data_IF_213112916942
#
_entry.id   IF_213112916942
#
_cell.length_a   1.000
_cell.length_b   1.000
_cell.length_c   1.000
_cell.angle_alpha   90.00
_cell.angle_beta   90.00
_cell.angle_gamma   90.00
#
_symmetry.space_group_name_H-M   'P 1'
#
loop_
_entity.id
_entity.type
_entity.pdbx_description
1 polymer ?
#
# COMPACT_ATOMS: atom_id res chain seq x y z
N UNK A 1 -11.13 1.65 -16.66
CA UNK A 1 -11.67 0.58 -16.11
C UNK A 1 -9.91 -0.08 -15.65
N UNK A 2 -9.22 -0.07 -14.43
CA UNK A 2 -7.72 -0.63 -14.05
C UNK A 2 -8.58 -2.10 -14.73
N UNK A 3 -7.78 -2.78 -14.71
CA UNK A 3 -7.56 -4.27 -14.99
C UNK A 3 -7.08 -4.77 -13.98
N UNK A 4 -8.02 -5.99 -13.59
CA UNK A 4 -7.66 -6.32 -12.07
C UNK A 4 -6.33 -7.18 -12.00
N UNK A 5 -5.78 -7.38 -12.90
CA UNK A 5 -4.59 -8.20 -13.10
C UNK A 5 -3.44 -7.22 -12.75
N UNK A 6 -3.33 -5.86 -12.51
CA UNK A 6 -2.46 -5.12 -12.30
C UNK A 6 -1.54 -5.78 -11.02
N UNK A 7 -0.11 -6.54 -11.54
CA UNK A 7 0.72 -7.10 -10.19
C UNK A 7 1.02 -5.85 -9.17
N UNK A 8 1.04 -6.68 -8.09
CA UNK A 8 1.54 -5.24 -6.68
C UNK A 8 2.64 -4.67 -7.02
N UNK A 9 3.25 -4.86 -7.99
CA UNK A 9 4.78 -3.89 -8.54
C UNK A 9 4.08 -3.10 -9.50
N UNK A 10 3.54 -3.21 -10.13
CA UNK A 10 2.86 -2.43 -11.02
C UNK A 10 2.06 -1.17 -10.48
N UNK A 11 1.38 -1.40 -9.49
CA UNK A 11 0.26 -1.00 -9.05
C UNK A 11 1.26 0.31 -8.06
N UNK A 12 2.42 -0.47 -7.20
CA UNK A 12 3.41 0.83 -6.34
C UNK A 12 4.39 1.31 -7.41
N UNK A 13 4.32 1.02 -9.10
CA UNK A 13 5.39 1.45 -10.08
C UNK A 13 4.99 2.83 -10.66
N UNK A 14 3.80 2.99 -10.52
CA UNK A 14 2.70 3.54 -11.14
C UNK A 14 1.48 4.44 -10.05
N UNK A 15 2.38 4.48 -8.76
CA UNK A 15 1.35 4.84 -7.42
C UNK A 15 1.14 6.56 -7.95
N UNK A 16 2.04 6.98 -8.60
CA UNK A 16 2.07 8.68 -9.04
C UNK A 16 0.63 8.84 -9.82
N UNK A 17 0.59 7.84 -11.10
CA UNK A 17 -0.59 7.75 -11.96
C UNK A 17 -1.62 7.50 -11.33
N UNK A 18 -1.59 6.76 -10.51
CA UNK A 18 -3.06 5.82 -9.59
C UNK A 18 -3.59 6.81 -8.75
N UNK A 19 -2.67 7.60 -8.01
CA UNK A 19 -3.00 8.37 -6.70
C UNK A 19 -2.53 7.43 -5.83
N UNK A 20 -2.11 8.02 -4.86
CA UNK A 20 -1.06 7.47 -3.62
C UNK A 20 -2.51 6.36 -2.61
N UNK A 21 -3.68 7.02 -2.28
CA UNK A 21 -4.57 6.11 -1.80
C UNK A 21 -5.79 5.33 -2.25
N UNK A 22 -5.30 5.68 -4.11
CA UNK A 22 -6.07 4.50 -4.70
C UNK A 22 -4.92 3.03 -4.99
N UNK A 23 -3.71 3.28 -4.99
CA UNK A 23 -2.86 2.38 -4.88
C UNK A 23 -3.02 1.64 -3.62
N UNK A 24 -3.32 2.16 -2.46
CA UNK A 24 -3.11 1.52 -0.86
C UNK A 24 -4.64 0.77 -1.22
N UNK A 25 -5.50 0.88 -1.92
CA UNK A 25 -6.47 0.78 -1.68
C UNK A 25 -6.68 -0.77 -2.95
N UNK A 26 -5.89 -0.96 -3.97
CA UNK A 26 -5.71 -1.65 -4.96
C UNK A 26 -4.87 -2.61 -4.22
N UNK A 27 -3.46 -2.60 -3.41
CA UNK A 27 -2.62 -3.29 -2.74
C UNK A 27 -3.52 -3.98 -1.41
N UNK A 28 -4.22 -3.40 -0.42
CA UNK A 28 -5.21 -3.87 0.25
C UNK A 28 -5.91 -4.78 -0.49
N UNK A 29 -6.77 -4.55 -1.07
CA UNK A 29 -7.57 -5.85 -2.18
C UNK A 29 -7.02 -6.71 -2.71
N UNK A 30 -5.94 -6.62 -3.09
CA UNK A 30 -4.99 -7.89 -3.35
C UNK A 30 -4.43 -8.76 -2.14
N UNK A 31 -4.21 -8.36 -0.39
CA UNK A 31 -3.90 -8.87 0.19
C UNK A 31 -5.37 -9.42 0.65
N UNK A 32 -6.95 -8.64 0.64
CA UNK A 32 -8.02 -9.59 0.98
C UNK A 32 -8.54 -10.83 -0.03
N UNK A 33 -8.46 -10.27 -1.17
CA UNK A 33 -8.99 -11.63 -2.13
C UNK A 33 -8.31 -12.29 -2.99
N UNK A 34 -7.02 -11.89 -2.85
CA UNK A 34 -6.44 -13.03 -3.89
C UNK A 34 -5.82 -13.78 -3.24
N UNK A 35 -5.84 -15.41 -3.46
CA UNK A 35 -5.13 -16.69 -3.40
C UNK A 35 -3.61 -16.56 -3.23
N UNK A 36 -3.60 -16.33 -4.09
CA UNK A 36 -1.74 -16.79 -4.13
C UNK A 36 -0.73 -16.19 -3.29
N UNK A 37 -0.20 -16.69 -2.38
CA UNK A 37 0.33 -16.15 -1.16
C UNK A 37 1.56 -14.91 -1.71
N UNK A 38 1.89 -15.90 -2.87
CA UNK A 38 3.21 -14.62 -3.05
C UNK A 38 2.37 -13.42 -3.47
N UNK A 39 1.42 -13.25 -4.42
CA UNK A 39 0.88 -11.97 -4.54
C UNK A 39 0.66 -10.83 -3.54
N UNK A 40 -0.15 -11.50 -2.53
CA UNK A 40 -0.78 -11.22 -1.20
C UNK A 40 0.84 -10.84 -0.38
N UNK A 41 2.04 -11.27 -0.71
CA UNK A 41 2.92 -10.95 0.57
C UNK A 41 3.54 -10.09 -0.81
N UNK A 42 3.63 -9.60 -1.72
CA UNK A 42 4.11 -8.85 -2.64
C UNK A 42 2.98 -7.60 -2.16
N UNK A 43 1.54 -7.39 -2.05
CA UNK A 43 0.86 -6.48 -2.00
C UNK A 43 1.36 -5.42 -0.56
N UNK A 44 1.79 -6.58 0.90
CA UNK A 44 2.51 -6.54 2.25
C UNK A 44 3.31 -5.67 1.96
N UNK A 45 4.43 -5.88 0.84
CA UNK A 45 5.60 -5.52 1.06
C UNK A 45 5.57 -3.90 0.63
N UNK A 46 4.94 -3.86 -0.59
CA UNK A 46 4.76 -2.32 -1.44
C UNK A 46 3.77 -1.64 -0.73
N UNK A 47 2.66 -2.47 0.40
CA UNK A 47 2.23 -1.06 1.01
C UNK A 47 3.17 -0.83 2.01
N UNK A 48 4.26 -1.29 2.80
CA UNK A 48 4.96 -0.88 3.64
C UNK A 48 6.15 -0.18 2.74
N UNK A 49 6.06 -0.12 2.14
CA UNK A 49 7.31 1.05 1.17
C UNK A 49 6.55 1.93 0.74
N UNK A 50 5.33 2.11 0.62
CA UNK A 50 4.47 3.63 0.41
C UNK A 50 4.93 3.85 1.77
N UNK A 51 4.46 3.37 2.50
CA UNK A 51 4.48 3.68 4.55
C UNK A 51 5.63 4.82 4.53
N UNK A 52 7.17 4.13 3.88
CA UNK A 52 8.11 4.51 4.29
C UNK A 52 8.61 5.29 3.57
N UNK A 53 8.01 6.07 2.01
CA UNK A 53 8.24 6.67 1.29
C UNK A 53 7.81 8.27 0.87
N UNK A 54 6.62 8.03 1.79
CA UNK A 54 5.86 8.89 1.80
C UNK A 54 5.43 9.12 3.61
N UNK A 55 6.39 10.14 4.06
CA UNK A 55 6.69 10.67 5.66
C UNK A 55 5.32 11.75 5.87
N UNK A 56 4.68 12.02 4.92
CA UNK A 56 3.69 12.69 5.10
C UNK A 56 2.65 11.83 5.55
N UNK A 57 2.26 10.57 5.78
CA UNK A 57 1.89 9.68 6.10
C UNK A 57 2.19 9.20 7.83
N UNK A 58 3.14 9.60 8.02
CA UNK A 58 3.93 9.85 9.35
C UNK A 58 3.02 10.56 10.70
N UNK A 59 2.62 11.99 9.63
CA UNK A 59 2.54 13.06 10.54
C UNK A 59 0.74 12.91 11.39
N UNK A 60 0.10 12.04 11.01
CA UNK A 60 -1.09 11.14 11.97
C UNK A 60 -0.51 9.73 12.69
N UNK A 61 0.26 9.38 13.39
CA UNK A 61 0.26 8.41 14.15
C UNK A 61 0.75 9.74 15.55
N UNK A 62 0.13 10.43 15.97
CA UNK A 62 0.00 10.72 17.73
C UNK A 62 -0.15 9.41 18.36
N UNK A 63 1.12 8.82 18.82
CA UNK A 63 1.37 8.02 20.06
C UNK A 63 1.63 9.45 20.95
N UNK A 64 0.43 9.37 22.05
CA UNK A 64 0.90 10.22 22.92
C UNK A 64 2.19 9.80 24.19
N UNK A 65 3.05 10.50 23.82
CA UNK A 65 4.17 9.93 23.71
C UNK A 65 3.83 10.69 25.78
N UNK A 66 3.29 10.80 26.90
CA UNK A 66 2.80 11.37 28.19
C UNK A 66 2.75 9.78 28.92
N UNK A 67 3.76 9.46 28.95
CA UNK A 67 3.68 8.46 29.99
C UNK A 67 5.25 8.37 30.63
N UNK A 68 5.89 9.33 31.25
CA UNK A 68 6.93 8.88 32.09
C UNK A 68 7.35 10.45 32.62
#
# INVERSE_FOLDING_TARGET
MVDPKSSPQEIFNKREEFGLENSVKLLTDIVETEKDYGKRKGAVKYLGLISREVPSLKKESFFPSSFF
#
